data_IF_976924308496
#
_entry.id   IF_976924308496
#
_cell.length_a   1.000
_cell.length_b   1.000
_cell.length_c   1.000
_cell.angle_alpha   90.00
_cell.angle_beta   90.00
_cell.angle_gamma   90.00
#
_symmetry.space_group_name_H-M   'P 1'
#
loop_
_entity.id
_entity.type
_entity.pdbx_description
1 polymer ?
#
# COMPACT_ATOMS: atom_id res chain seq x y z
N UNK A 1 -6.15 -32.48 13.33
CA UNK A 1 -5.76 -32.11 14.66
C UNK A 1 -5.64 -30.42 14.62
N UNK A 2 -6.66 -29.76 14.89
CA UNK A 2 -6.79 -28.03 14.79
C UNK A 2 -5.90 -27.73 15.45
N UNK A 3 -4.77 -26.99 14.67
CA UNK A 3 -3.86 -25.71 15.30
C UNK A 3 -4.61 -24.49 15.95
N UNK A 4 -4.84 -24.48 17.80
CA UNK A 4 -5.26 -23.72 17.61
C UNK A 4 -4.89 -22.04 17.13
N UNK A 5 -5.87 -21.46 16.59
CA UNK A 5 -5.45 -20.23 16.27
C UNK A 5 -5.07 -19.27 16.90
N UNK A 6 -4.80 -19.64 18.61
CA UNK A 6 -4.13 -18.79 19.44
C UNK A 6 -3.01 -18.98 19.64
N UNK A 7 -2.21 -19.68 18.75
CA UNK A 7 -0.42 -20.22 18.84
C UNK A 7 -0.27 -20.15 17.70
N UNK A 8 -1.11 -19.98 16.27
CA UNK A 8 -0.22 -19.92 15.06
C UNK A 8 0.58 -18.49 15.09
N UNK A 9 1.69 -18.40 14.35
CA UNK A 9 2.29 -17.52 14.38
C UNK A 9 1.62 -16.13 13.09
N UNK A 10 0.30 -15.58 13.56
CA UNK A 10 -0.47 -15.12 12.26
C UNK A 10 -0.82 -13.84 12.99
N UNK A 11 -0.84 -12.73 12.06
CA UNK A 11 -1.02 -11.22 12.08
C UNK A 11 -2.74 -11.22 12.85
N UNK A 12 -2.58 -10.50 14.14
CA UNK A 12 -3.90 -9.99 14.82
C UNK A 12 -4.52 -8.78 14.05
N UNK A 13 -3.58 -7.89 13.24
CA UNK A 13 -4.41 -6.98 12.86
C UNK A 13 -3.85 -6.37 11.84
N UNK A 14 -4.62 -5.82 11.02
CA UNK A 14 -3.81 -5.00 9.79
C UNK A 14 -4.41 -3.45 9.33
N UNK A 15 -3.84 -2.41 9.26
CA UNK A 15 -4.08 -1.07 9.42
C UNK A 15 -3.45 -0.88 8.03
N UNK A 16 -4.32 0.29 7.57
CA UNK A 16 -3.45 1.20 6.25
C UNK A 16 -4.45 2.49 6.47
N UNK A 17 -3.21 3.49 6.56
CA UNK A 17 -3.91 5.00 6.29
C UNK A 17 -3.66 5.81 5.06
N UNK A 18 -4.03 6.63 4.81
CA UNK A 18 -5.50 6.32 5.24
C UNK A 18 -6.76 5.21 4.69
N UNK A 19 -7.99 4.78 5.07
CA UNK A 19 -8.62 3.45 5.03
C UNK A 19 -8.72 3.16 4.02
N UNK A 20 -8.51 1.77 3.41
CA UNK A 20 -8.50 1.31 2.80
C UNK A 20 -9.64 0.15 2.55
N UNK A 21 -10.19 -0.40 1.51
CA UNK A 21 -10.96 -1.46 1.58
C UNK A 21 -9.92 -2.49 1.39
N UNK A 22 -10.00 -3.52 2.09
CA UNK A 22 -9.25 -5.13 1.92
C UNK A 22 -10.04 -5.91 1.26
N UNK A 23 -10.02 -6.58 0.00
CA UNK A 23 -10.63 -7.53 -0.59
C UNK A 23 -9.25 -8.87 -0.45
N UNK A 24 -9.80 -9.97 0.43
CA UNK A 24 -10.73 -10.16 1.17
C UNK A 24 -11.11 -9.12 2.56
N UNK A 25 -11.91 -9.02 3.32
CA UNK A 25 -11.76 -8.45 4.37
C UNK A 25 -10.29 -8.97 5.07
N UNK A 26 -10.10 -8.33 6.61
CA UNK A 26 -8.97 -8.77 7.50
C UNK A 26 -9.69 -9.96 8.18
N UNK A 27 -8.63 -11.26 7.54
CA UNK A 27 -8.87 -12.24 9.04
C UNK A 27 -7.09 -12.69 8.91
N UNK A 28 -6.68 -13.35 9.97
CA UNK A 28 -5.27 -13.44 10.26
C UNK A 28 -5.18 -14.78 9.29
N UNK A 29 -6.16 -15.80 8.61
CA UNK A 29 -6.15 -17.21 8.38
C UNK A 29 -5.94 -16.57 6.62
N UNK A 30 -6.03 -15.56 6.33
CA UNK A 30 -5.84 -15.05 4.66
C UNK A 30 -4.23 -14.33 4.96
N UNK A 31 -3.89 -15.23 3.51
CA UNK A 31 -2.03 -14.96 3.22
C UNK A 31 -2.44 -13.53 2.20
N UNK A 32 -3.06 -13.44 1.31
CA UNK A 32 -3.06 -12.35 0.46
C UNK A 32 -4.27 -11.41 0.62
N UNK A 33 -4.23 -9.83 0.08
CA UNK A 33 -4.74 -8.98 0.39
C UNK A 33 -4.74 -8.20 -0.84
N UNK A 34 -6.33 -7.30 -1.36
CA UNK A 34 -5.87 -6.64 -2.41
C UNK A 34 -6.85 -5.41 -1.68
N UNK A 35 -6.64 -4.24 -2.40
CA UNK A 35 -7.15 -2.90 -1.95
C UNK A 35 -6.78 -2.17 -3.37
N UNK A 36 -7.83 -1.61 -4.29
CA UNK A 36 -8.20 -0.39 -5.06
C UNK A 36 -7.97 0.39 -4.39
N UNK A 37 -7.31 1.96 -4.56
CA UNK A 37 -7.07 3.42 -4.50
C UNK A 37 -7.10 3.88 -5.24
N UNK A 38 -7.88 5.35 -4.79
CA UNK A 38 -8.03 6.39 -6.00
C UNK A 38 -6.88 6.86 -7.25
N UNK A 39 -6.37 7.66 -7.53
CA UNK A 39 -5.11 8.18 -8.33
C UNK A 39 -4.66 9.10 -7.14
N UNK A 40 -5.24 9.82 -6.87
CA UNK A 40 -4.80 10.84 -5.66
C UNK A 40 -3.95 10.35 -4.49
N UNK A 41 -4.31 9.46 -4.06
CA UNK A 41 -3.51 8.67 -3.20
C UNK A 41 -1.81 8.40 -3.47
N UNK A 42 -1.16 8.56 -3.45
CA UNK A 42 0.16 8.66 -3.77
C UNK A 42 1.21 8.04 -2.71
N UNK A 43 0.59 7.89 -1.43
CA UNK A 43 1.49 7.55 0.06
C UNK A 43 0.29 6.90 0.71
N UNK A 44 0.58 5.47 1.74
CA UNK A 44 -0.02 5.24 2.44
C UNK A 44 1.04 4.65 3.62
N UNK A 45 0.43 5.00 4.96
CA UNK A 45 1.05 4.31 6.09
C UNK A 45 0.27 2.75 6.50
N UNK A 46 1.11 2.24 6.36
CA UNK A 46 0.79 0.23 6.56
C UNK A 46 1.06 -0.17 7.66
N UNK A 47 0.64 -0.52 9.22
CA UNK A 47 0.90 -1.04 9.99
C UNK A 47 0.00 -2.21 10.33
N UNK A 48 0.78 -3.56 11.31
CA UNK A 48 0.60 -4.41 11.68
C UNK A 48 0.98 -5.02 12.81
N UNK A 49 0.73 -5.95 13.22
CA UNK A 49 0.53 -6.44 14.59
C UNK A 49 0.47 -7.92 14.85
N UNK A 50 0.74 -8.74 15.59
CA UNK A 50 0.99 -10.11 16.44
C UNK A 50 -0.03 -10.46 17.78
N UNK A 51 -0.43 -11.15 17.95
CA UNK A 51 -1.10 -11.62 18.82
C UNK A 51 0.10 -11.91 20.29
N UNK A 52 0.67 -12.81 19.51
CA UNK A 52 2.34 -13.56 20.08
C UNK A 52 3.34 -12.50 20.77
N UNK A 53 3.72 -12.49 21.73
CA UNK A 53 4.95 -11.14 22.63
C UNK A 53 6.14 -12.07 22.01
N UNK A 54 5.81 -13.33 22.24
CA UNK A 54 7.62 -13.77 21.16
C UNK A 54 7.72 -13.68 19.40
N UNK A 55 6.33 -13.23 18.79
CA UNK A 55 6.45 -13.29 17.20
C UNK A 55 6.27 -11.63 17.28
N UNK A 56 7.21 -11.12 16.25
CA UNK A 56 7.13 -9.48 16.03
C UNK A 56 6.56 -9.25 14.01
N UNK A 57 6.65 -7.89 13.78
CA UNK A 57 6.02 -7.56 12.67
C UNK A 57 7.59 -7.36 12.06
N UNK A 58 8.04 -7.72 10.70
CA UNK A 58 8.50 -7.19 9.60
C UNK A 58 7.94 -7.02 8.52
N UNK A 59 8.86 -5.70 7.97
CA UNK A 59 8.40 -5.48 6.51
C UNK A 59 9.64 -5.52 5.51
N UNK A 60 9.77 -6.44 4.14
CA UNK A 60 10.49 -6.53 3.66
C UNK A 60 11.25 -5.13 2.96
N UNK A 61 10.90 -4.29 3.13
CA UNK A 61 11.19 -3.48 2.45
C UNK A 61 11.77 -2.51 3.22
N UNK A 62 12.08 -2.46 4.51
CA UNK A 62 12.28 -1.68 5.23
C UNK A 62 13.47 -2.60 6.28
N UNK A 63 14.45 -2.20 6.62
CA UNK A 63 15.34 -2.54 7.54
C UNK A 63 14.99 -2.58 9.70
N UNK A 64 14.88 -3.91 10.00
CA UNK A 64 14.54 -3.38 11.24
C UNK A 64 12.82 -3.93 11.70
N UNK A 65 12.57 -4.25 13.04
CA UNK A 65 11.45 -4.24 13.57
C UNK A 65 10.60 -3.40 13.60
N UNK A 66 9.84 -3.19 12.83
CA UNK A 66 8.80 -1.91 12.59
C UNK A 66 7.32 -2.72 12.40
N UNK A 67 6.56 -1.96 13.15
CA UNK A 67 5.03 -2.69 13.29
C UNK A 67 4.38 -1.70 12.27
N UNK A 68 4.93 -0.94 12.04
CA UNK A 68 4.61 0.48 10.57
C UNK A 68 5.30 0.99 9.77
N UNK A 69 5.21 1.19 8.64
CA UNK A 69 5.79 1.71 7.38
C UNK A 69 5.15 2.82 6.60
N UNK A 70 5.94 3.55 6.50
CA UNK A 70 5.07 4.74 5.13
C UNK A 70 5.77 4.25 3.87
N UNK A 71 4.93 4.19 2.58
CA UNK A 71 5.19 3.71 1.31
C UNK A 71 4.92 4.95 0.69
N UNK A 72 5.63 4.71 -0.59
CA UNK A 72 4.67 5.63 -2.04
C UNK A 72 3.90 4.28 -3.08
N UNK A 73 2.91 4.90 -3.27
CA UNK A 73 2.18 3.75 -4.13
C UNK A 73 1.76 4.44 -5.63
N UNK A 74 2.86 3.75 -6.59
CA UNK A 74 2.76 4.32 -8.30
C UNK A 74 1.43 3.36 -8.66
N UNK A 75 1.21 4.01 -9.72
CA UNK A 75 0.34 3.97 -10.65
C UNK A 75 0.05 2.40 -11.16
N UNK A 76 -0.88 2.07 -10.44
CA UNK A 76 -0.96 0.76 -11.28
C UNK A 76 -0.91 -0.57 -9.97
N UNK A 77 -0.02 -1.67 -10.10
CA UNK A 77 0.03 -2.55 -8.90
C UNK A 77 1.62 -2.69 -8.28
N UNK A 78 0.83 -2.21 -6.42
CA UNK A 78 1.89 -2.00 -5.85
C UNK A 78 2.10 -3.32 -4.62
N UNK A 79 2.93 -4.11 -4.67
CA UNK A 79 3.14 -5.19 -3.50
C UNK A 79 4.23 -5.10 -2.43
N UNK A 80 3.22 -5.32 -1.77
CA UNK A 80 3.91 -5.17 -0.54
C UNK A 80 3.85 -6.58 0.48
N UNK A 81 5.43 -7.33 1.13
CA UNK A 81 5.41 -8.05 1.72
C UNK A 81 5.25 -8.08 3.38
N UNK A 82 4.33 -8.47 4.20
CA UNK A 82 4.42 -8.26 5.84
C UNK A 82 4.77 -9.77 6.28
N UNK A 83 5.83 -9.63 6.64
CA UNK A 83 6.39 -11.04 7.42
C UNK A 83 6.05 -11.11 8.80
N UNK A 84 5.56 -12.23 9.42
CA UNK A 84 5.84 -12.12 10.95
C UNK A 84 6.79 -12.94 11.08
N UNK A 85 8.12 -12.83 12.25
CA UNK A 85 9.49 -12.97 12.57
C UNK A 85 9.12 -13.58 13.89
N UNK A 86 9.80 -14.86 14.52
CA UNK A 86 10.12 -15.28 15.76
C UNK A 86 11.03 -13.69 16.52
N UNK A 87 10.34 -14.52 17.73
CA UNK A 87 11.14 -12.93 18.63
C UNK A 87 12.35 -12.39 18.44
N UNK A 88 13.44 -13.37 18.29
CA UNK A 88 14.76 -13.05 18.00
C UNK A 88 15.14 -12.66 16.62
N UNK A 89 13.57 -12.32 15.80
CA UNK A 89 14.47 -11.88 14.33
C UNK A 89 14.64 -12.92 13.21
N UNK A 90 14.95 -13.86 13.36
CA UNK A 90 15.61 -14.83 12.63
C UNK A 90 14.98 -15.91 12.08
N UNK A 91 13.71 -15.78 11.81
CA UNK A 91 12.97 -17.30 11.42
C UNK A 91 11.65 -16.95 11.09
N UNK A 92 11.48 -16.53 9.86
CA UNK A 92 9.66 -16.34 8.93
C UNK A 92 9.02 -17.26 9.83
N UNK A 93 7.79 -17.17 9.86
CA UNK A 93 6.69 -18.01 10.69
C UNK A 93 5.28 -17.74 9.64
N UNK A 94 5.61 -16.51 9.11
CA UNK A 94 4.35 -16.71 8.05
C UNK A 94 4.85 -14.91 7.10
N UNK A 95 4.47 -15.43 5.57
CA UNK A 95 4.11 -13.88 5.27
C UNK A 95 2.95 -13.80 4.36
N UNK A 96 2.70 -12.55 4.49
CA UNK A 96 1.50 -11.93 4.29
C UNK A 96 1.38 -11.23 2.64
N UNK A 97 1.16 -10.92 1.38
CA UNK A 97 0.90 -9.97 0.45
C UNK A 97 0.04 -9.36 0.38
N UNK A 98 0.12 -8.24 0.49
CA UNK A 98 -0.56 -7.30 0.49
C UNK A 98 -0.50 -6.43 -0.90
N UNK A 99 -1.73 -6.46 -1.26
CA UNK A 99 -1.57 -5.60 -2.86
C UNK A 99 -2.08 -4.61 -2.92
N UNK A 100 -2.07 -3.16 -3.44
CA UNK A 100 -2.92 -2.38 -3.76
C UNK A 100 -2.39 -1.57 -5.08
N UNK A 101 -3.52 -1.66 -5.98
CA UNK A 101 -3.81 -0.98 -7.07
C UNK A 101 -4.06 0.47 -7.00
N UNK A 102 -3.24 1.26 -7.38
CA UNK A 102 -3.78 2.86 -7.79
C UNK A 102 -4.27 2.89 -8.85
N UNK A 103 -5.36 3.45 -8.89
CA UNK A 103 -6.21 3.94 -10.10
C UNK A 103 -5.37 4.57 -11.17
N UNK A 104 -4.92 4.65 -12.60
CA UNK A 104 -4.61 6.13 -13.55
C UNK A 104 -5.73 7.02 -13.35
N UNK A 105 -5.56 8.39 -13.24
CA UNK A 105 -5.89 9.55 -13.55
C UNK A 105 -7.50 9.23 -14.06
N UNK A 106 -6.99 8.90 -15.05
CA UNK A 106 -7.69 8.49 -16.60
C UNK A 106 -8.93 7.28 -16.46
N UNK A 107 -8.51 6.27 -15.42
CA UNK A 107 -9.24 5.06 -15.53
C UNK A 107 -11.04 4.82 -15.16
N UNK A 108 -11.46 5.85 -14.82
CA UNK A 108 -12.75 6.57 -14.88
C UNK A 108 -13.24 7.38 -16.24
N UNK A 109 -12.48 7.53 -16.65
CA UNK A 109 -12.83 8.11 -17.83
C UNK A 109 -13.30 7.90 -18.73
N UNK A 110 -14.53 8.56 -19.86
CA UNK A 110 -15.15 7.42 -21.09
C UNK A 110 -13.67 7.19 -21.93
N UNK A 111 -14.10 6.52 -22.69
CA UNK A 111 -13.15 6.09 -23.73
C UNK A 111 -13.57 7.54 -24.70
N UNK A 112 -12.16 7.49 -25.49
CA UNK A 112 -11.86 8.44 -25.77
C UNK A 112 -13.21 8.50 -27.20
N UNK A 113 -13.48 9.90 -27.81
CA UNK A 113 -14.76 9.62 -28.97
C UNK A 113 -14.76 10.71 -29.33
N UNK A 114 -13.70 10.51 -30.53
CA UNK A 114 -13.32 11.84 -31.85
C UNK A 114 -14.62 12.69 -32.19
N UNK A 115 -15.81 12.13 -32.37
CA UNK A 115 -16.50 12.75 -32.53
C UNK A 115 -17.87 13.53 -31.61
N UNK A 116 -16.86 14.01 -30.61
CA UNK A 116 -17.78 14.57 -29.58
C UNK A 116 -16.27 15.86 -29.41
N UNK A 117 -17.12 16.91 -29.41
CA UNK A 117 -16.38 18.30 -28.97
C UNK A 117 -15.42 18.34 -27.98
N UNK A 118 -13.81 18.36 -27.85
CA UNK A 118 -13.21 18.08 -26.90
C UNK A 118 -12.28 19.40 -26.59
N UNK A 119 -11.34 19.32 -25.80
CA UNK A 119 -10.87 20.52 -25.57
C UNK A 119 -9.64 20.06 -25.17
N UNK A 120 -8.53 21.11 -25.78
CA UNK A 120 -6.95 20.20 -25.73
C UNK A 120 -6.32 21.72 -24.97
N UNK A 121 -6.05 20.92 -23.61
CA UNK A 121 -4.99 22.12 -22.91
C UNK A 121 -3.91 21.76 -23.00
N UNK A 122 -3.27 23.06 -23.43
CA UNK A 122 -1.83 23.58 -23.28
C UNK A 122 -1.02 23.61 -22.07
N UNK A 123 -0.11 23.65 -21.54
CA UNK A 123 1.09 24.26 -21.24
C UNK A 123 1.43 25.44 -21.81
N UNK A 124 1.05 26.87 -21.37
CA UNK A 124 1.78 27.64 -21.90
C UNK A 124 3.05 28.16 -20.40
N UNK A 125 4.15 28.08 -20.59
CA UNK A 125 5.42 28.44 -20.11
C UNK A 125 5.62 30.75 -20.43
N UNK A 126 5.62 31.22 -19.44
CA UNK A 126 6.11 32.28 -19.55
C UNK A 126 7.27 32.18 -18.56
N UNK A 127 8.03 33.33 -19.30
CA UNK A 127 9.81 33.49 -18.78
C UNK A 127 9.37 35.48 -18.36
N UNK A 128 9.61 35.25 -17.32
CA UNK A 128 9.63 36.65 -16.30
C UNK A 128 11.29 36.95 -16.76
N UNK A 129 11.67 37.94 -17.59
CA UNK A 129 12.82 38.55 -17.18
C UNK A 129 12.92 39.84 -16.14
N UNK A 130 13.36 39.87 -15.24
CA UNK A 130 13.54 40.78 -14.01
C UNK A 130 14.87 41.44 -14.85
N UNK A 131 14.58 43.12 -15.41
CA UNK A 131 15.56 43.91 -14.97
C UNK A 131 16.16 44.30 -14.66
N UNK A 132 17.73 44.52 -13.63
CA UNK A 132 18.11 44.55 -12.69
C UNK A 132 19.15 45.43 -13.24
N UNK A 133 17.98 46.94 -13.08
CA UNK A 133 18.61 48.28 -13.77
C UNK A 133 20.17 48.60 -12.89
N UNK A 134 20.82 48.93 -13.77
CA UNK A 134 22.39 49.47 -13.71
C UNK A 134 22.12 51.42 -12.71
#
# INVERSE_FOLDING_TARGET
MFADASLAPYLAWLRIEPPVVLEPAFSPLWLRYQAVVDYDRTMVRISAGTHHCTTVVHFEQRQGLQWSMNTTIGVGENSIAILTVDGAGREVLASYQLSIRREARTAREPAWDAAQPHQVCGLRQVIIWHQIGL
#
